data_IF_625358724870
#
_entry.id   IF_625358724870
#
_cell.length_a   1.000
_cell.length_b   1.000
_cell.length_c   1.000
_cell.angle_alpha   90.00
_cell.angle_beta   90.00
_cell.angle_gamma   90.00
#
_symmetry.space_group_name_H-M   'P 1'
#
loop_
_entity.id
_entity.type
_entity.pdbx_description
1 polymer ?
#
# COMPACT_ATOMS: atom_id res chain seq x y z
N UNK A 1 -6.19 -14.06 10.22
CA UNK A 1 -6.64 -12.42 9.90
C UNK A 1 -5.35 -12.16 9.75
N UNK A 2 -5.59 -11.26 8.54
CA UNK A 2 -4.40 -11.42 7.60
C UNK A 2 -4.04 -9.72 7.43
N UNK A 3 -2.48 -9.13 7.56
CA UNK A 3 -2.05 -7.93 8.04
C UNK A 3 -1.59 -7.40 6.87
N UNK A 4 -1.28 -6.08 6.52
CA UNK A 4 -1.33 -5.70 5.07
C UNK A 4 0.33 -4.99 5.74
N UNK A 5 1.29 -5.16 4.78
CA UNK A 5 2.56 -4.34 5.32
C UNK A 5 2.67 -3.53 3.92
N UNK A 6 2.66 -2.53 4.16
CA UNK A 6 2.92 -1.26 3.62
C UNK A 6 4.88 -0.53 3.43
N UNK A 7 5.03 -1.08 2.25
CA UNK A 7 6.62 -0.85 2.36
C UNK A 7 6.29 0.55 1.59
N UNK A 8 7.20 1.87 2.22
CA UNK A 8 7.07 3.17 2.21
C UNK A 8 7.66 4.20 1.28
N UNK A 9 8.74 3.34 0.62
CA UNK A 9 10.13 3.84 0.21
C UNK A 9 9.79 3.57 -1.23
N UNK A 10 10.04 4.37 -2.20
CA UNK A 10 9.73 4.22 -3.94
C UNK A 10 11.05 4.09 -4.20
N UNK A 11 12.31 3.99 -3.48
CA UNK A 11 13.14 3.18 -3.72
C UNK A 11 13.64 1.82 -4.31
N UNK A 12 13.92 1.11 -5.30
CA UNK A 12 14.10 -0.09 -5.52
C UNK A 12 15.48 -0.47 -4.35
N UNK A 13 15.01 -2.15 -4.14
CA UNK A 13 15.66 -2.44 -2.87
C UNK A 13 15.74 -2.02 -1.36
N UNK A 14 15.23 -0.62 -1.18
CA UNK A 14 14.96 -0.25 0.11
C UNK A 14 15.48 -0.91 1.10
N UNK A 15 16.04 -0.30 2.28
CA UNK A 15 15.97 -0.85 3.43
C UNK A 15 14.77 -0.99 4.14
N UNK A 16 13.77 -0.08 3.58
CA UNK A 16 12.44 -0.24 3.91
C UNK A 16 11.87 -1.85 3.71
N UNK A 17 12.65 -1.78 2.56
CA UNK A 17 11.94 -3.56 1.83
C UNK A 17 12.43 -4.39 2.58
N UNK A 18 13.64 -4.43 3.09
CA UNK A 18 14.12 -5.43 3.66
C UNK A 18 13.50 -5.40 4.88
N UNK A 19 12.82 -4.52 5.76
CA UNK A 19 12.19 -4.43 7.20
C UNK A 19 11.24 -5.12 6.36
N UNK A 20 10.53 -4.99 5.45
CA UNK A 20 9.18 -5.70 5.15
C UNK A 20 8.93 -7.22 4.80
N UNK A 21 10.50 -7.53 4.49
CA UNK A 21 10.76 -9.40 4.61
C UNK A 21 10.66 -9.90 5.00
N UNK A 22 11.43 -9.07 5.96
CA UNK A 22 11.66 -9.75 7.56
C UNK A 22 10.33 -9.53 8.43
N UNK A 23 9.64 -8.55 8.28
CA UNK A 23 8.27 -9.05 9.02
C UNK A 23 7.52 -9.97 8.33
N UNK A 24 7.66 -10.09 6.75
CA UNK A 24 6.58 -11.36 6.20
C UNK A 24 7.35 -12.23 7.04
N UNK A 25 8.40 -12.66 7.00
CA UNK A 25 8.77 -14.22 7.62
C UNK A 25 8.30 -14.50 9.15
N UNK A 26 8.48 -13.35 9.67
CA UNK A 26 8.30 -13.33 11.05
C UNK A 26 6.57 -13.43 11.44
N UNK A 27 5.74 -12.73 10.39
CA UNK A 27 4.57 -13.08 10.42
C UNK A 27 4.11 -14.44 10.41
N UNK A 28 4.98 -14.94 8.99
CA UNK A 28 4.20 -16.17 8.69
C UNK A 28 4.70 -17.15 9.55
N UNK A 29 5.43 -17.29 10.59
CA UNK A 29 5.70 -18.28 10.87
C UNK A 29 4.63 -18.39 12.43
N UNK A 30 4.07 -17.00 12.53
CA UNK A 30 2.63 -17.46 13.49
C UNK A 30 1.19 -17.83 12.84
N UNK A 31 1.37 -19.10 13.68
CA UNK A 31 0.16 -19.85 13.19
C UNK A 31 -1.63 -18.54 13.16
N UNK A 32 -2.36 -18.58 11.98
CA UNK A 32 -3.36 -17.98 11.84
C UNK A 32 -3.42 -16.74 11.14
N UNK A 33 -2.02 -16.23 10.76
CA UNK A 33 -1.66 -15.07 10.02
C UNK A 33 -1.40 -15.30 9.20
N UNK A 34 -1.54 -14.44 7.71
CA UNK A 34 -1.40 -14.16 6.46
C UNK A 34 -0.97 -12.86 6.26
N UNK A 35 -0.36 -12.79 5.22
CA UNK A 35 0.45 -11.12 4.90
C UNK A 35 0.37 -10.69 2.95
N UNK A 36 0.16 -9.54 2.66
CA UNK A 36 -0.37 -9.23 2.29
C UNK A 36 0.74 -8.36 1.80
N UNK A 37 1.69 -7.62 1.26
CA UNK A 37 2.61 -6.76 0.78
C UNK A 37 2.54 -5.76 -0.12
N UNK A 38 2.15 -4.43 -0.20
CA UNK A 38 2.46 -3.15 -1.49
C UNK A 38 3.79 -2.50 -1.08
N UNK A 39 4.87 -2.88 -1.47
CA UNK A 39 6.07 -2.42 -2.21
C UNK A 39 6.12 -0.88 -2.78
N UNK A 40 5.72 0.28 -2.25
CA UNK A 40 5.65 1.43 -3.53
C UNK A 40 7.08 1.17 -4.16
N UNK A 41 8.45 1.17 -3.93
CA UNK A 41 9.48 0.97 -4.66
C UNK A 41 9.21 -0.26 -6.22
N UNK A 42 8.72 -1.49 -6.19
CA UNK A 42 7.96 -2.71 -6.76
C UNK A 42 7.04 -1.85 -8.00
N UNK A 43 5.98 -1.63 -7.09
CA UNK A 43 4.62 -1.48 -7.62
C UNK A 43 4.40 0.29 -7.34
N UNK A 44 5.17 1.29 -8.24
CA UNK A 44 4.78 2.49 -7.63
C UNK A 44 3.36 2.77 -8.38
N UNK A 45 2.75 3.69 -7.55
CA UNK A 45 1.64 3.84 -7.60
C UNK A 45 1.54 5.70 -8.39
N UNK A 46 0.71 5.87 -9.43
CA UNK A 46 0.32 7.18 -10.45
C UNK A 46 0.13 8.01 -9.10
N UNK A 47 0.63 9.30 -9.18
CA UNK A 47 0.35 10.27 -8.33
C UNK A 47 -1.15 10.67 -8.34
N UNK A 48 -1.99 10.80 -7.28
CA UNK A 48 -3.22 11.54 -6.94
C UNK A 48 -3.96 12.34 -8.19
N UNK A 49 -4.41 12.77 -8.59
CA UNK A 49 -5.01 13.98 -9.41
C UNK A 49 -6.49 13.63 -9.28
N UNK A 50 -7.37 14.32 -10.11
CA UNK A 50 -8.87 14.66 -10.41
C UNK A 50 -9.28 13.63 -11.53
N UNK A 51 -8.28 13.45 -12.20
CA UNK A 51 -8.98 12.25 -13.20
C UNK A 51 -9.15 10.92 -12.23
N UNK A 52 -8.91 10.58 -11.29
CA UNK A 52 -9.12 9.50 -10.37
C UNK A 52 -10.53 9.34 -10.55
N UNK A 53 -11.56 10.35 -10.44
CA UNK A 53 -12.80 10.41 -10.68
C UNK A 53 -13.50 9.83 -12.00
N UNK A 54 -13.08 10.14 -13.40
CA UNK A 54 -13.32 10.11 -14.27
C UNK A 54 -12.63 8.58 -14.74
N UNK A 55 -12.22 7.92 -13.58
CA UNK A 55 -12.04 6.37 -14.30
C UNK A 55 -10.83 6.31 -16.00
N UNK A 56 -9.96 7.61 -15.89
CA UNK A 56 -8.71 7.62 -16.75
C UNK A 56 -7.71 6.28 -16.85
N UNK A 57 -7.37 5.79 -17.88
CA UNK A 57 -6.64 4.24 -17.65
C UNK A 57 -5.47 3.85 -16.69
N UNK A 58 -5.28 5.02 -16.26
CA UNK A 58 -3.89 5.02 -15.24
C UNK A 58 -4.22 4.47 -13.95
N UNK A 59 -5.77 4.64 -14.23
CA UNK A 59 -6.39 3.78 -12.31
C UNK A 59 -6.80 2.67 -12.84
N UNK A 60 -6.81 1.86 -13.82
CA UNK A 60 -7.40 0.70 -13.94
C UNK A 60 -7.31 -0.71 -13.06
N UNK A 61 -5.68 -0.20 -12.14
CA UNK A 61 -5.51 -1.37 -11.15
C UNK A 61 -5.77 -1.17 -9.58
N UNK A 62 -7.09 0.42 -9.68
CA UNK A 62 -7.61 0.53 -8.47
C UNK A 62 -8.21 -0.59 -7.85
N UNK A 63 -8.85 -1.10 -8.70
CA UNK A 63 -10.18 -2.05 -7.91
C UNK A 63 -9.67 -3.31 -7.00
N UNK A 64 -8.53 -3.58 -7.69
CA UNK A 64 -7.94 -4.67 -6.82
C UNK A 64 -7.20 -4.42 -6.23
N UNK A 65 -6.37 -3.00 -5.90
CA UNK A 65 -5.89 -2.92 -4.75
C UNK A 65 -6.90 -2.95 -3.89
N UNK A 66 -7.98 -2.37 -3.85
CA UNK A 66 -8.97 -1.94 -2.73
C UNK A 66 -9.49 -3.02 -2.33
N UNK A 67 -9.66 -3.98 -2.76
CA UNK A 67 -10.18 -5.23 -2.75
C UNK A 67 -8.95 -5.96 -1.96
N UNK A 68 -7.71 -5.74 -1.88
CA UNK A 68 -6.99 -6.22 -1.55
C UNK A 68 -6.75 -4.99 0.10
N UNK A 69 -6.98 -4.29 -0.09
CA UNK A 69 -6.57 -3.35 1.16
C UNK A 69 -7.67 -4.27 2.41
N UNK A 70 -8.81 -3.79 1.87
CA UNK A 70 -10.22 -4.59 2.08
C UNK A 70 -10.47 -5.59 3.06
N UNK A 71 -9.49 -6.58 2.18
CA UNK A 71 -9.41 -8.01 2.78
C UNK A 71 -8.62 -8.00 4.10
N UNK A 72 -7.50 -6.77 3.99
CA UNK A 72 -6.22 -7.02 5.22
C UNK A 72 -7.39 -6.46 7.11
N UNK A 73 -7.28 -7.61 7.80
CA UNK A 73 -7.64 -7.09 9.36
C UNK A 73 -7.01 -5.81 10.07
N UNK A 74 -6.10 -5.42 9.80
CA UNK A 74 -4.83 -4.67 9.89
C UNK A 74 -3.48 -4.06 9.23
N UNK A 75 -2.74 -2.96 9.21
CA UNK A 75 -1.59 -2.77 8.63
C UNK A 75 -0.28 -2.32 9.45
N UNK A 76 0.62 -2.66 8.87
CA UNK A 76 1.82 -2.07 9.49
C UNK A 76 2.62 -1.38 8.15
N UNK A 77 2.65 -0.28 8.58
CA UNK A 77 3.60 0.79 7.54
C UNK A 77 4.84 0.88 8.01
N UNK A 78 5.55 0.72 6.80
CA UNK A 78 6.91 0.81 6.96
C UNK A 78 7.82 2.15 6.49
N UNK A 79 7.46 3.35 7.47
CA UNK A 79 7.88 4.84 6.89
C UNK A 79 9.21 5.39 7.34
N UNK A 80 10.19 5.12 6.29
CA UNK A 80 11.27 5.70 6.44
C UNK A 80 11.45 7.26 6.24
N UNK A 81 12.32 7.82 7.13
CA UNK A 81 12.32 9.16 6.99
C UNK A 81 12.89 9.96 6.08
N UNK A 82 12.66 11.22 5.31
CA UNK A 82 13.42 11.82 4.64
C UNK A 82 12.99 13.19 4.61
N UNK A 83 14.43 13.84 5.01
CA UNK A 83 14.58 15.01 5.40
C UNK A 83 13.02 15.38 6.75
N UNK A 84 13.17 14.36 7.68
CA UNK A 84 11.96 14.50 8.70
C UNK A 84 10.33 14.61 7.81
N UNK A 85 10.57 14.27 6.76
CA UNK A 85 9.08 14.04 6.43
C UNK A 85 8.70 12.87 5.86
N UNK A 86 7.49 12.14 6.02
CA UNK A 86 7.51 11.27 4.95
C UNK A 86 8.05 10.88 3.75
N UNK A 87 7.86 10.09 2.74
CA UNK A 87 7.92 9.76 2.00
C UNK A 87 7.15 10.39 0.70
N UNK A 88 7.33 11.03 -0.20
CA UNK A 88 5.86 11.78 -0.97
C UNK A 88 5.47 9.72 -1.76
N UNK A 89 6.28 8.96 -2.23
CA UNK A 89 5.32 7.57 -2.26
C UNK A 89 4.45 7.32 -1.24
N UNK A 90 4.74 7.42 -0.04
CA UNK A 90 3.93 7.08 0.89
C UNK A 90 2.53 7.93 1.42
N UNK A 91 2.85 9.45 1.15
CA UNK A 91 1.66 10.56 1.21
C UNK A 91 1.08 10.15 0.09
N UNK A 92 1.29 10.18 -1.05
CA UNK A 92 0.65 9.76 -2.06
C UNK A 92 -0.31 8.20 -1.92
N UNK A 93 -0.01 7.92 -1.57
CA UNK A 93 -1.04 6.03 -1.23
C UNK A 93 -1.39 6.44 0.30
N UNK A 94 -1.23 7.49 1.11
CA UNK A 94 -2.48 7.95 1.63
C UNK A 94 -3.80 8.62 1.25
N UNK A 95 -3.31 9.53 0.34
CA UNK A 95 -4.25 10.27 -0.56
C UNK A 95 -5.41 9.25 -1.47
N UNK A 96 -4.38 8.04 -2.26
CA UNK A 96 -4.94 7.24 -2.62
C UNK A 96 -5.97 6.34 -1.64
N UNK A 97 -5.93 5.87 -1.05
CA UNK A 97 -6.54 4.54 0.21
C UNK A 97 -6.90 5.88 1.02
N UNK A 98 -7.47 6.48 1.22
CA UNK A 98 -8.72 7.61 1.63
C UNK A 98 -9.82 7.92 0.46
N UNK A 99 -9.32 8.43 -0.84
CA UNK A 99 -9.81 8.29 -2.07
C UNK A 99 -10.86 6.81 -2.01
N UNK A 100 -10.07 6.05 -2.38
CA UNK A 100 -10.66 4.49 -2.48
C UNK A 100 -11.90 4.22 -1.19
N UNK A 101 -11.52 4.73 -0.37
CA UNK A 101 -12.43 4.60 1.02
C UNK A 101 -13.94 5.39 0.22
N UNK A 102 -14.13 6.20 -0.48
CA UNK A 102 -15.05 6.97 -0.69
C UNK A 102 -16.22 6.14 -2.33
N UNK A 103 -15.12 5.16 -2.90
CA UNK A 103 -15.81 4.50 -3.69
C UNK A 103 -17.01 3.49 -3.23
N UNK A 104 -17.68 3.05 -4.02
CA UNK A 104 -18.72 2.45 -3.91
C UNK A 104 -18.21 0.70 -3.51
N UNK A 105 -18.83 0.40 -2.63
CA UNK A 105 -18.16 -1.32 -2.20
C UNK A 105 -18.20 -1.80 -3.60
N UNK A 106 -19.59 -2.18 -4.30
CA UNK A 106 -19.47 -2.74 -5.27
C UNK A 106 -18.45 -3.36 -6.49
N UNK A 107 -17.69 -2.39 -6.45
CA UNK A 107 -16.33 -2.22 -7.11
C UNK A 107 -14.98 -2.52 -6.80
N UNK A 108 -14.85 -3.14 -5.44
CA UNK A 108 -13.99 -3.75 -4.56
C UNK A 108 -13.33 -4.95 -5.38
#
# INVERSE_FOLDING_TARGET
MKIGLIVGSHRKDSQSAKVGRFLETALASRSGLSTWTLDLGKTPLPLWDESLWSNGPQWSDLPALKAELDACDGFIVIAPEWHGMVPAALKNFFLLENALAKLPSQIQ
#
